data_IF_100643035058
#
_entry.id   IF_100643035058
#
_cell.length_a   1.000
_cell.length_b   1.000
_cell.length_c   1.000
_cell.angle_alpha   90.00
_cell.angle_beta   90.00
_cell.angle_gamma   90.00
#
_symmetry.space_group_name_H-M   'P 1'
#
loop_
_entity.id
_entity.type
_entity.pdbx_description
1 polymer ?
#
# COMPACT_ATOMS: atom_id res chain seq x y z
N UNK A 1 -6.71 -18.40 18.03
CA UNK A 1 -5.78 -17.90 17.08
C UNK A 1 -4.93 -19.35 15.92
N UNK A 2 -4.72 -20.56 16.05
CA UNK A 2 -4.57 -20.95 15.16
C UNK A 2 -5.61 -21.87 14.72
N UNK A 3 -6.64 -21.22 14.36
CA UNK A 3 -8.20 -22.07 14.01
C UNK A 3 -8.66 -20.75 12.56
N UNK A 4 -8.06 -19.33 12.83
CA UNK A 4 -8.22 -18.69 11.26
C UNK A 4 -7.10 -18.79 10.48
N UNK A 5 -5.61 -18.96 10.30
CA UNK A 5 -5.05 -19.32 9.60
C UNK A 5 -5.44 -20.31 8.86
N UNK A 6 -5.96 -21.46 8.96
CA UNK A 6 -6.37 -22.93 8.13
C UNK A 6 -7.60 -22.20 7.57
N UNK A 7 -8.65 -20.93 7.77
CA UNK A 7 -10.01 -20.69 6.84
C UNK A 7 -9.31 -20.06 6.12
N UNK A 8 -8.07 -19.31 6.16
CA UNK A 8 -7.38 -18.62 4.94
C UNK A 8 -6.99 -19.30 4.32
N UNK A 9 -5.86 -20.30 4.61
CA UNK A 9 -5.31 -21.48 3.92
C UNK A 9 -6.24 -22.04 3.00
N UNK A 10 -7.52 -22.68 3.83
CA UNK A 10 -8.23 -23.28 3.20
C UNK A 10 -9.30 -23.07 1.97
N UNK A 11 -9.37 -21.93 2.22
CA UNK A 11 -9.97 -20.70 1.50
C UNK A 11 -9.34 -20.82 0.25
N UNK A 12 -8.27 -20.71 0.06
CA UNK A 12 -7.76 -20.03 -1.22
C UNK A 12 -6.83 -21.54 -1.98
N UNK A 13 -6.66 -22.46 -1.35
CA UNK A 13 -6.36 -23.83 -1.80
C UNK A 13 -7.38 -24.80 -2.62
N UNK A 14 -8.63 -24.40 -1.91
CA UNK A 14 -10.04 -25.27 -2.62
C UNK A 14 -10.14 -24.29 -3.99
N UNK A 15 -9.74 -23.48 -4.44
CA UNK A 15 -10.59 -22.80 -5.89
C UNK A 15 -12.36 -22.39 -6.15
N UNK A 16 -12.58 -22.63 -4.64
CA UNK A 16 -13.39 -21.67 -4.15
C UNK A 16 -13.86 -19.99 -4.60
N UNK A 17 -12.53 -19.30 -4.63
CA UNK A 17 -12.89 -17.95 -5.05
C UNK A 17 -11.95 -18.00 -5.99
N UNK A 18 -11.65 -19.05 -7.08
CA UNK A 18 -11.23 -18.60 -8.31
C UNK A 18 -12.29 -17.88 -9.76
N UNK A 19 -13.35 -18.13 -9.47
CA UNK A 19 -14.85 -17.79 -9.86
C UNK A 19 -15.02 -16.51 -9.11
N UNK A 20 -14.65 -15.86 -8.02
CA UNK A 20 -15.27 -14.57 -7.28
C UNK A 20 -13.93 -13.73 -7.48
N UNK A 21 -12.83 -14.10 -8.42
CA UNK A 21 -11.90 -12.99 -8.39
C UNK A 21 -12.02 -12.16 -9.75
N UNK A 22 -13.43 -12.37 -10.27
CA UNK A 22 -13.74 -12.01 -11.38
C UNK A 22 -14.39 -10.75 -11.35
N UNK A 23 -14.90 -10.58 -10.21
CA UNK A 23 -15.77 -9.05 -9.57
C UNK A 23 -15.10 -7.73 -8.83
N UNK A 24 -13.73 -7.87 -8.77
CA UNK A 24 -13.33 -6.05 -8.63
C UNK A 24 -12.23 -5.78 -10.15
N UNK A 25 -12.65 -5.55 -10.88
CA UNK A 25 -11.99 -4.76 -12.25
C UNK A 25 -11.15 -3.95 -11.69
N UNK A 26 -9.72 -4.71 -10.85
CA UNK A 26 -8.57 -3.61 -10.54
C UNK A 26 -8.13 -2.72 -11.40
N UNK A 27 -8.37 -1.91 -11.52
CA UNK A 27 -7.66 -0.93 -12.55
C UNK A 27 -6.25 -1.19 -12.71
N UNK A 28 -5.75 -1.19 -14.33
CA UNK A 28 -4.51 -1.49 -14.56
C UNK A 28 -3.48 -0.72 -13.69
N UNK A 29 -3.92 0.44 -13.27
CA UNK A 29 -3.03 1.34 -12.53
C UNK A 29 -2.49 0.89 -10.96
N UNK A 30 -3.96 0.67 -10.49
CA UNK A 30 -3.86 -0.43 -8.93
C UNK A 30 -2.82 -1.73 -9.12
N UNK A 31 -2.82 -2.51 -10.25
CA UNK A 31 -2.22 -3.34 -10.00
C UNK A 31 -0.80 -3.00 -10.21
N UNK A 32 -0.70 -1.99 -11.50
CA UNK A 32 0.90 -1.57 -11.36
C UNK A 32 1.43 -1.05 -9.92
N UNK A 33 0.42 -0.33 -8.83
CA UNK A 33 1.12 0.16 -7.92
C UNK A 33 1.34 -0.78 -6.92
N UNK A 34 0.94 -1.98 -7.23
CA UNK A 34 1.26 -3.06 -6.01
C UNK A 34 2.19 -3.95 -6.00
N UNK A 35 2.13 -4.10 -8.09
CA UNK A 35 3.87 -4.69 -8.42
C UNK A 35 4.58 -4.07 -8.01
N UNK A 36 4.66 -2.66 -8.15
CA UNK A 36 5.68 -1.75 -7.65
C UNK A 36 6.27 -1.55 -6.45
N UNK A 37 5.66 -1.72 -5.68
CA UNK A 37 5.31 -2.28 -4.39
C UNK A 37 6.37 -2.95 -3.48
N UNK A 38 5.49 -4.19 -3.90
CA UNK A 38 6.33 -5.70 -3.87
C UNK A 38 7.89 -5.28 -4.44
N UNK A 39 7.63 -4.93 -5.63
CA UNK A 39 9.34 -4.96 -6.06
C UNK A 39 10.49 -3.77 -5.52
N UNK A 40 9.83 -3.10 -5.11
CA UNK A 40 10.57 -1.46 -4.29
C UNK A 40 11.05 -2.58 -2.72
N UNK A 41 10.25 -3.09 -1.47
CA UNK A 41 10.35 -4.42 -0.97
C UNK A 41 11.40 -5.21 -1.30
N UNK A 42 11.60 -5.93 -2.07
CA UNK A 42 12.18 -6.96 -2.54
C UNK A 42 13.41 -6.20 -2.92
N UNK A 43 13.97 -5.19 -3.06
CA UNK A 43 15.14 -4.48 -3.81
C UNK A 43 15.74 -3.80 -2.59
N UNK A 44 14.85 -3.97 -1.58
CA UNK A 44 15.31 -3.14 -0.29
C UNK A 44 16.65 -4.18 0.33
N UNK A 45 17.72 -3.63 1.36
CA UNK A 45 18.28 -4.17 1.71
C UNK A 45 17.46 -4.36 2.89
N UNK A 46 16.45 -4.37 3.41
CA UNK A 46 15.58 -4.18 4.50
C UNK A 46 14.80 -5.47 4.19
N UNK A 47 14.91 -6.06 3.30
CA UNK A 47 13.16 -6.96 2.59
C UNK A 47 13.09 -7.96 3.76
N UNK A 48 14.29 -8.55 3.93
CA UNK A 48 13.95 -9.99 5.57
C UNK A 48 13.05 -9.17 6.21
N UNK A 49 13.23 -8.01 6.79
CA UNK A 49 12.34 -7.21 7.92
C UNK A 49 11.21 -6.75 7.36
N UNK A 50 10.81 -6.23 6.14
CA UNK A 50 9.54 -5.33 5.41
C UNK A 50 8.51 -5.99 4.35
N UNK A 51 9.59 -7.10 3.75
CA UNK A 51 8.67 -7.62 2.72
C UNK A 51 7.80 -9.11 3.44
N UNK A 52 6.65 -8.54 3.97
CA UNK A 52 5.58 -9.43 5.25
C UNK A 52 4.06 -8.57 4.57
N UNK A 53 3.69 -9.47 4.31
CA UNK A 53 3.46 -11.10 4.71
C UNK A 53 4.46 -11.38 3.22
N UNK A 54 5.11 -12.18 3.33
CA UNK A 54 5.64 -13.73 2.57
C UNK A 54 5.24 -14.27 1.73
N UNK A 55 4.95 -14.41 0.81
CA UNK A 55 3.68 -15.20 -0.08
C UNK A 55 3.89 -16.88 0.98
N UNK A 56 2.69 -17.52 0.11
CA UNK A 56 2.77 -18.96 0.00
C UNK A 56 1.51 -19.50 -0.94
N UNK A 57 2.70 -19.75 -1.81
CA UNK A 57 2.06 -20.26 -3.12
C UNK A 57 2.38 -21.72 -3.21
N UNK A 58 1.44 -22.36 -3.68
CA UNK A 58 1.77 -24.25 -4.29
C UNK A 58 2.51 -23.68 -5.93
N UNK A 59 3.41 -24.99 -5.65
CA UNK A 59 4.32 -24.92 -6.99
C UNK A 59 3.17 -25.41 -7.61
N UNK A 60 2.97 -24.87 -9.33
CA UNK A 60 1.84 -25.60 -10.01
C UNK A 60 2.69 -26.65 -10.95
N UNK A 61 3.49 -26.95 -10.93
CA UNK A 61 4.44 -27.97 -11.36
C UNK A 61 4.36 -29.02 -10.53
N UNK A 62 3.96 -28.63 -9.26
CA UNK A 62 4.20 -30.10 -8.27
C UNK A 62 3.19 -29.55 -7.12
N UNK A 63 2.08 -29.57 -7.35
CA UNK A 63 0.90 -29.57 -6.53
C UNK A 63 1.23 -29.94 -4.36
N UNK A 64 1.97 -30.63 -4.49
CA UNK A 64 2.23 -31.33 -3.04
C UNK A 64 3.35 -30.44 -2.49
N UNK A 65 3.86 -29.46 -2.82
CA UNK A 65 5.27 -28.77 -2.38
C UNK A 65 4.90 -26.96 -2.82
N UNK A 66 5.31 -26.60 -2.09
CA UNK A 66 4.99 -25.05 -1.93
C UNK A 66 6.68 -24.22 -2.94
N UNK A 67 6.76 -23.53 -3.38
CA UNK A 67 7.23 -22.52 -4.66
C UNK A 67 7.68 -21.63 -3.10
N UNK A 68 6.62 -20.79 -2.69
CA UNK A 68 7.36 -20.11 -1.61
C UNK A 68 6.60 -20.35 -0.65
N UNK A 69 7.57 -20.22 0.88
CA UNK A 69 6.88 -20.24 1.95
C UNK A 69 7.59 -19.23 3.08
N UNK A 70 6.72 -18.61 3.99
CA UNK A 70 6.91 -18.02 5.13
C UNK A 70 8.57 -18.54 5.78
N UNK A 71 8.23 -19.94 5.71
CA UNK A 71 9.54 -20.84 6.72
C UNK A 71 10.51 -20.80 6.02
N UNK A 72 10.57 -20.62 4.51
CA UNK A 72 11.76 -20.84 3.85
C UNK A 72 11.70 -19.90 2.61
N UNK A 73 12.02 -18.64 3.28
CA UNK A 73 12.16 -17.71 2.17
C UNK A 73 13.09 -17.93 1.17
N UNK A 74 12.65 -17.52 -0.45
CA UNK A 74 13.99 -17.79 -0.97
C UNK A 74 13.71 -16.37 -2.26
N UNK A 75 14.12 -15.50 -1.90
CA UNK A 75 14.11 -13.56 -2.50
C UNK A 75 14.37 -13.50 -3.84
N UNK A 76 15.47 -14.79 -3.80
CA UNK A 76 15.67 -14.39 -5.44
C UNK A 76 14.96 -15.03 -6.76
N UNK A 77 14.47 -15.85 -6.22
CA UNK A 77 13.70 -17.04 -6.50
C UNK A 77 12.21 -15.90 -7.05
N UNK A 78 12.27 -15.62 -6.13
CA UNK A 78 10.37 -14.91 -5.57
C UNK A 78 10.90 -13.09 -7.26
N UNK A 79 12.19 -12.75 -6.66
CA UNK A 79 12.51 -11.39 -7.59
C UNK A 79 12.45 -12.19 -9.33
N UNK A 80 12.72 -13.48 -9.27
CA UNK A 80 13.24 -13.66 -10.66
C UNK A 80 11.39 -13.66 -11.20
N UNK A 81 10.94 -14.11 -10.10
CA UNK A 81 9.40 -14.90 -10.93
C UNK A 81 8.40 -13.11 -10.60
N UNK A 82 8.67 -12.13 -10.00
CA UNK A 82 8.50 -10.82 -10.52
C UNK A 82 9.08 -9.85 -11.74
N UNK A 83 9.84 -10.18 -11.67
CA UNK A 83 10.80 -9.65 -13.10
C UNK A 83 9.89 -10.09 -14.22
N UNK A 84 9.37 -12.02 -14.49
CA UNK A 84 8.63 -12.07 -15.13
C UNK A 84 7.06 -11.50 -15.08
N UNK A 85 6.68 -11.19 -14.10
CA UNK A 85 5.40 -10.37 -14.04
C UNK A 85 5.48 -8.77 -14.59
N UNK A 86 6.68 -8.12 -14.07
CA UNK A 86 6.88 -6.99 -14.81
C UNK A 86 6.93 -6.64 -16.34
N UNK A 87 7.81 -8.24 -16.63
CA UNK A 87 7.96 -8.25 -18.29
C UNK A 87 6.53 -7.96 -19.09
N UNK A 88 6.34 -9.25 -18.70
CA UNK A 88 5.00 -9.62 -19.12
C UNK A 88 3.72 -8.62 -18.93
N UNK A 89 3.78 -7.42 -18.08
CA UNK A 89 2.93 -6.47 -18.18
C UNK A 89 3.26 -4.99 -18.98
N UNK A 90 4.94 -4.86 -19.38
CA UNK A 90 5.12 -4.14 -20.33
C UNK A 90 5.07 -4.46 -21.66
N UNK A 91 5.48 -5.67 -22.14
CA UNK A 91 4.89 -6.39 -23.41
C UNK A 91 3.37 -6.72 -23.63
N UNK A 92 2.00 -6.77 -22.62
CA UNK A 92 0.99 -7.40 -23.21
C UNK A 92 0.00 -6.44 -23.04
N UNK A 93 -0.36 -6.20 -24.26
CA UNK A 93 -2.26 -5.45 -24.73
C UNK A 93 -3.07 -6.30 -25.24
N UNK A 94 -3.77 -6.85 -24.17
CA UNK A 94 -4.52 -7.76 -25.13
C UNK A 94 -5.97 -7.81 -23.51
N UNK A 95 -6.35 -9.05 -23.93
CA UNK A 95 -7.41 -9.54 -22.61
C UNK A 95 -6.46 -10.60 -22.01
N UNK A 96 -7.46 -10.87 -20.26
CA UNK A 96 -6.14 -10.91 -19.63
C UNK A 96 -6.05 -12.34 -19.44
N UNK A 97 -6.83 -13.18 -20.29
CA UNK A 97 -6.65 -15.15 -20.79
C UNK A 97 -5.35 -15.03 -21.30
N UNK A 98 -5.27 -13.86 -22.33
CA UNK A 98 -3.72 -14.02 -22.79
C UNK A 98 -2.58 -13.49 -22.13
N UNK A 99 -2.81 -12.69 -21.52
CA UNK A 99 -1.72 -12.22 -20.30
C UNK A 99 -1.50 -13.31 -19.41
N UNK A 100 -2.43 -14.51 -19.01
CA UNK A 100 -2.10 -15.45 -18.23
C UNK A 100 -1.18 -16.25 -19.01
N UNK A 101 -1.67 -16.68 -20.02
CA UNK A 101 -0.45 -17.84 -21.32
C UNK A 101 0.53 -17.03 -21.40
N UNK A 102 0.71 -15.91 -21.35
CA UNK A 102 2.13 -15.48 -21.34
C UNK A 102 2.89 -15.27 -20.23
N UNK A 103 2.24 -15.08 -18.85
CA UNK A 103 2.84 -15.22 -17.72
C UNK A 103 3.20 -16.64 -17.52
N UNK A 104 2.48 -17.99 -17.43
CA UNK A 104 2.64 -19.27 -17.47
C UNK A 104 3.99 -19.52 -18.54
N UNK A 105 4.09 -19.37 -19.71
CA UNK A 105 4.84 -19.33 -20.36
C UNK A 105 6.57 -18.85 -20.28
N UNK A 106 6.48 -17.64 -19.77
CA UNK A 106 7.80 -17.12 -18.94
C UNK A 106 8.15 -17.58 -18.21
N UNK A 107 7.65 -17.74 -16.90
CA UNK A 107 7.67 -18.60 -15.78
C UNK A 107 6.20 -18.77 -15.27
N UNK A 108 5.85 -20.11 -14.76
CA UNK A 108 5.10 -20.17 -14.11
C UNK A 108 4.99 -20.04 -12.89
N UNK A 109 5.89 -19.46 -12.02
CA UNK A 109 5.36 -18.47 -11.02
C UNK A 109 4.79 -17.43 -11.26
N UNK A 110 4.79 -16.73 -12.31
CA UNK A 110 4.18 -15.06 -12.65
C UNK A 110 3.19 -14.85 -12.14
N UNK A 111 2.24 -15.99 -12.78
CA UNK A 111 0.84 -15.67 -12.67
C UNK A 111 -0.02 -16.28 -10.95
N UNK A 112 0.98 -17.22 -10.73
CA UNK A 112 0.10 -17.03 -8.99
C UNK A 112 0.63 -16.19 -8.34
N UNK A 113 2.16 -15.94 -8.40
CA UNK A 113 2.31 -14.37 -7.89
C UNK A 113 1.62 -13.27 -8.00
N UNK A 114 1.27 -12.89 -8.91
CA UNK A 114 0.49 -11.65 -9.28
C UNK A 114 -0.52 -11.88 -8.80
N UNK A 115 -1.55 -13.32 -8.82
CA UNK A 115 -2.39 -13.50 -7.85
C UNK A 115 -2.14 -13.76 -6.64
N UNK A 116 -1.58 -14.01 -6.17
CA UNK A 116 -1.40 -13.40 -4.46
C UNK A 116 -1.01 -12.21 -4.66
N UNK A 117 -0.16 -10.95 -5.15
CA UNK A 117 0.15 -9.80 -4.97
C UNK A 117 -1.53 -9.38 -4.74
N UNK A 118 -2.35 -9.08 -5.49
CA UNK A 118 -3.89 -9.27 -5.77
C UNK A 118 -4.64 -9.49 -4.82
N UNK A 119 -4.68 -10.62 -4.64
CA UNK A 119 -5.54 -11.02 -3.26
C UNK A 119 -4.96 -10.43 -2.18
N UNK A 120 -3.68 -10.82 -1.95
CA UNK A 120 -3.39 -10.38 -0.57
C UNK A 120 -3.70 -8.81 -0.18
N UNK A 121 -3.91 -7.84 -1.08
CA UNK A 121 -3.88 -6.25 -0.63
C UNK A 121 -5.48 -6.64 0.15
N UNK A 122 -5.21 -6.13 1.74
CA UNK A 122 -6.53 -6.20 1.79
C UNK A 122 -7.07 -4.53 2.26
N UNK A 123 -6.53 -3.77 1.55
CA UNK A 123 -6.81 -2.53 1.91
C UNK A 123 -7.88 -1.85 0.21
N UNK A 124 -8.31 -2.72 -0.29
CA UNK A 124 -9.20 -2.68 -1.29
C UNK A 124 -9.14 -1.11 -1.68
N UNK A 125 -8.10 -0.81 -2.76
CA UNK A 125 -7.54 0.32 -3.23
C UNK A 125 -8.33 0.94 -4.47
N UNK A 126 -8.82 1.94 -4.39
CA UNK A 126 -9.54 2.27 -5.68
C UNK A 126 -9.15 4.04 -6.35
N UNK A 127 -8.77 3.65 -7.86
CA UNK A 127 -8.43 5.19 -8.27
C UNK A 127 -9.35 6.28 -7.94
N UNK A 128 -9.34 7.46 -7.44
CA UNK A 128 -10.31 8.00 -6.82
C UNK A 128 -10.35 9.05 -8.41
N UNK A 129 -11.85 8.86 -8.61
CA UNK A 129 -11.98 9.81 -10.11
C UNK A 129 -11.60 11.69 -9.94
N UNK A 130 -11.43 12.05 -11.06
CA UNK A 130 -11.09 13.35 -11.15
C UNK A 130 -11.43 14.45 -10.33
N UNK A 131 -13.40 14.06 -10.28
CA UNK A 131 -14.14 14.95 -10.10
C UNK A 131 -14.00 15.44 -8.00
N UNK A 132 -13.20 13.79 -7.22
CA UNK A 132 -13.02 13.92 -6.33
C UNK A 132 -11.60 14.03 -5.59
N UNK A 133 -10.89 14.48 -6.55
CA UNK A 133 -9.15 14.41 -6.50
C UNK A 133 -8.66 15.91 -5.28
N UNK A 134 -8.05 15.97 -4.39
CA UNK A 134 -7.59 16.91 -3.39
C UNK A 134 -6.94 17.18 -4.17
N UNK A 135 -7.29 19.09 -4.70
CA UNK A 135 -6.43 19.40 -5.17
C UNK A 135 -5.31 20.31 -4.69
N UNK A 136 -5.14 19.75 -3.43
CA UNK A 136 -3.63 20.34 -2.89
C UNK A 136 -2.62 19.19 -2.94
N UNK A 137 -2.72 18.22 -3.58
CA UNK A 137 -2.52 17.02 -3.41
C UNK A 137 -1.24 17.14 -5.28
N UNK A 138 -1.70 17.81 -6.56
CA UNK A 138 -1.38 18.07 -7.38
C UNK A 138 -0.55 16.38 -8.43
N UNK A 139 -1.07 15.54 -8.09
CA UNK A 139 -1.03 14.09 -8.42
C UNK A 139 -2.30 13.41 -9.05
N UNK A 140 -2.12 13.12 -9.93
CA UNK A 140 -3.30 12.45 -11.02
C UNK A 140 -3.74 10.86 -10.38
N UNK A 141 -2.73 10.67 -9.60
CA UNK A 141 -2.24 9.18 -8.90
C UNK A 141 -2.55 9.26 -7.27
N UNK A 142 -4.03 9.79 -7.30
CA UNK A 142 -4.26 9.54 -5.59
C UNK A 142 -5.47 8.34 -5.55
N UNK A 143 -5.55 7.45 -4.26
CA UNK A 143 -6.46 6.88 -4.59
C UNK A 143 -6.91 6.37 -3.08
N UNK A 144 -8.07 5.95 -2.90
CA UNK A 144 -8.75 5.66 -1.77
C UNK A 144 -8.64 4.59 -1.27
N UNK A 145 -8.62 4.03 -0.11
CA UNK A 145 -8.30 3.03 0.58
C UNK A 145 -9.70 2.65 1.59
N UNK A 146 -10.13 1.53 0.86
CA UNK A 146 -11.96 1.73 1.15
C UNK A 146 -11.72 0.66 2.36
N UNK A 147 -10.96 -0.29 2.52
CA UNK A 147 -10.81 -1.16 3.62
C UNK A 147 -9.85 -1.39 4.65
N UNK A 148 -9.65 -1.69 5.69
CA UNK A 148 -9.23 -1.93 6.75
C UNK A 148 -9.25 -3.69 7.19
N UNK A 149 -8.44 -4.62 7.35
CA UNK A 149 -8.90 -5.99 8.00
C UNK A 149 -10.00 -5.83 9.32
N UNK A 150 -11.31 -6.72 8.94
CA UNK A 150 -12.90 -6.14 9.66
C UNK A 150 -12.07 -5.98 10.86
N UNK A 151 -11.53 -6.59 11.70
CA UNK A 151 -11.13 -6.46 13.08
C UNK A 151 -11.20 -4.62 13.44
N UNK A 152 -9.87 -4.55 12.53
CA UNK A 152 -9.07 -3.11 12.97
C UNK A 152 -10.24 -2.16 12.29
N UNK A 153 -11.14 -2.47 11.61
CA UNK A 153 -11.77 -1.07 10.99
C UNK A 153 -13.06 -0.92 12.12
N UNK A 154 -13.59 -2.04 12.80
CA UNK A 154 -14.49 -2.22 13.79
C UNK A 154 -14.00 -1.71 14.99
N UNK A 155 -12.53 -1.73 15.66
CA UNK A 155 -12.13 -0.72 16.45
C UNK A 155 -12.16 0.11 15.97
N UNK A 156 -11.66 1.06 14.77
CA UNK A 156 -11.38 2.47 14.66
C UNK A 156 -12.95 2.77 14.72
N UNK A 157 -13.80 2.07 14.51
CA UNK A 157 -15.35 3.13 14.29
C UNK A 157 -15.91 3.26 15.58
N UNK A 158 -15.71 2.46 16.43
CA UNK A 158 -15.73 2.28 18.06
C UNK A 158 -15.34 3.42 18.72
N UNK A 159 -14.13 3.60 18.53
CA UNK A 159 -12.77 4.58 18.72
C UNK A 159 -13.60 5.66 18.47
N UNK A 160 -13.46 6.13 16.82
CA UNK A 160 -14.02 7.25 16.25
C UNK A 160 -15.44 7.53 17.13
N UNK A 161 -16.27 7.05 17.30
CA UNK A 161 -17.76 7.26 17.80
C UNK A 161 -17.64 7.64 19.35
N UNK A 162 -16.82 7.27 20.10
CA UNK A 162 -16.15 7.89 21.81
C UNK A 162 -15.42 8.68 21.62
N UNK A 163 -14.45 8.87 20.75
CA UNK A 163 -13.72 10.21 21.19
C UNK A 163 -13.43 11.07 19.82
N UNK A 164 -14.20 11.21 18.37
CA UNK A 164 -14.28 11.49 17.60
C UNK A 164 -12.96 11.66 16.88
N UNK A 165 -12.78 11.91 15.30
CA UNK A 165 -11.64 11.82 14.64
C UNK A 165 -11.27 13.11 14.03
N UNK A 166 -9.91 13.17 13.54
CA UNK A 166 -9.45 14.24 12.34
C UNK A 166 -8.79 13.74 11.48
N UNK A 167 -8.20 13.79 10.57
CA UNK A 167 -6.87 13.83 9.52
C UNK A 167 -5.43 14.48 9.52
N UNK A 168 -4.77 13.44 9.44
CA UNK A 168 -3.40 13.86 9.48
C UNK A 168 -2.36 12.98 8.56
N UNK A 169 -1.31 13.27 7.83
CA UNK A 169 -0.90 13.10 6.69
C UNK A 169 0.14 11.98 7.40
N UNK A 170 0.50 10.81 7.10
CA UNK A 170 1.98 10.05 7.04
C UNK A 170 3.31 9.80 5.83
N UNK A 171 3.87 9.91 5.91
CA UNK A 171 5.42 9.91 4.84
C UNK A 171 5.96 8.52 4.97
N UNK A 172 5.56 7.87 4.23
CA UNK A 172 6.68 6.72 4.33
C UNK A 172 7.79 6.25 2.98
N UNK A 173 8.96 5.75 2.85
CA UNK A 173 9.40 5.19 2.01
C UNK A 173 8.72 3.83 1.16
N UNK A 174 8.70 4.28 -0.24
CA UNK A 174 7.81 2.75 -1.00
C UNK A 174 8.01 1.50 -0.81
N UNK A 175 9.30 1.09 -0.39
CA UNK A 175 9.55 -0.06 0.00
C UNK A 175 8.61 -0.73 1.13
N UNK A 176 8.41 0.30 2.38
CA UNK A 176 7.66 -0.17 3.32
C UNK A 176 5.97 -0.40 2.96
N UNK A 177 5.43 0.26 1.70
CA UNK A 177 3.88 -0.04 1.60
C UNK A 177 3.43 -1.14 1.45
N UNK A 178 4.43 -2.70 0.58
CA UNK A 178 3.80 -3.52 0.75
C UNK A 178 3.17 -4.13 1.87
N UNK A 179 4.14 -3.58 3.04
CA UNK A 179 3.38 -4.07 4.78
C UNK A 179 2.44 -3.26 4.70
N UNK A 180 2.24 -2.11 4.44
CA UNK A 180 1.21 -1.07 5.23
C UNK A 180 0.08 -1.49 4.51
N UNK A 181 0.16 -1.64 3.28
CA UNK A 181 -1.18 -2.07 2.71
C UNK A 181 -1.87 -3.32 3.23
N UNK A 182 -1.43 -4.27 3.56
CA UNK A 182 -1.52 -5.48 4.21
C UNK A 182 -1.63 -5.68 5.47
N UNK A 183 -1.21 -5.02 6.47
CA UNK A 183 -1.22 -4.93 7.95
C UNK A 183 -1.39 -3.83 8.62
N UNK A 184 -1.80 -2.55 7.62
CA UNK A 184 -2.04 -1.11 7.88
C UNK A 184 -0.73 -0.55 8.38
N UNK A 185 -1.02 0.22 8.87
CA UNK A 185 -0.17 1.20 10.04
C UNK A 185 0.41 0.41 11.74
N UNK A 186 1.57 0.48 11.82
CA UNK A 186 1.69 -0.09 13.00
C UNK A 186 2.87 0.27 13.63
N UNK A 187 2.71 0.65 14.93
CA UNK A 187 3.94 1.29 16.13
C UNK A 187 5.01 0.50 16.45
N UNK A 188 6.18 1.21 15.12
CA UNK A 188 7.91 0.48 15.03
C UNK A 188 8.09 0.84 15.95
N UNK A 189 8.25 2.28 16.96
CA UNK A 189 9.05 2.26 18.03
C UNK A 189 9.69 1.31 18.45
N UNK A 190 11.12 1.08 19.10
CA UNK A 190 12.15 0.06 19.66
C UNK A 190 11.66 -1.29 18.97
N UNK A 191 11.10 -1.06 17.49
CA UNK A 191 11.17 -2.47 16.64
C UNK A 191 12.61 -2.46 15.48
N UNK A 192 12.30 -3.99 14.70
CA UNK A 192 13.39 -3.83 13.84
C UNK A 192 12.47 -2.99 12.64
N UNK A 193 11.65 -2.94 12.78
CA UNK A 193 10.82 -1.85 11.55
C UNK A 193 11.40 -0.10 11.76
N UNK A 194 12.08 -0.11 12.68
CA UNK A 194 12.09 1.46 13.53
C UNK A 194 13.14 1.94 12.59
N UNK A 195 12.75 3.15 11.65
CA UNK A 195 13.91 3.82 10.51
C UNK A 195 14.43 5.12 11.47
N UNK A 196 13.37 5.87 11.92
CA UNK A 196 13.39 7.16 12.34
C UNK A 196 13.32 7.31 14.14
N UNK A 197 14.37 7.57 14.44
CA UNK A 197 14.19 7.91 15.91
C UNK A 197 12.30 8.14 16.90
N UNK A 198 12.35 7.73 17.62
CA UNK A 198 11.13 7.62 18.97
C UNK A 198 11.15 8.91 19.50
N UNK A 199 11.68 10.83 19.11
CA UNK A 199 11.84 11.53 19.96
C UNK A 199 10.30 11.90 21.02
N UNK A 200 9.38 11.76 19.94
CA UNK A 200 8.39 12.29 20.87
C UNK A 200 7.22 11.35 21.65
N UNK A 201 8.08 9.88 21.99
CA UNK A 201 7.59 8.86 22.01
C UNK A 201 7.45 7.83 21.28
N UNK A 202 6.31 6.58 21.68
CA UNK A 202 6.56 5.11 20.61
C UNK A 202 5.16 5.62 20.16
N UNK A 203 4.99 5.37 18.71
CA UNK A 203 3.76 5.10 18.24
C UNK A 203 3.82 5.54 16.62
N UNK A 204 3.07 5.56 15.83
CA UNK A 204 2.92 5.72 14.86
C UNK A 204 2.76 7.46 14.79
N UNK A 205 3.59 8.12 13.73
CA UNK A 205 4.02 9.04 13.40
C UNK A 205 3.06 9.77 12.11
N UNK A 206 2.61 11.21 12.63
CA UNK A 206 1.67 11.31 12.14
C UNK A 206 1.83 13.37 12.09
N UNK A 207 1.08 13.62 10.98
CA UNK A 207 1.21 15.49 11.17
C UNK A 207 -0.12 16.32 10.36
N UNK A 208 -0.26 17.02 10.80
CA UNK A 208 -1.50 17.77 10.15
C UNK A 208 -1.03 18.49 8.96
N UNK A 209 -0.01 19.05 9.46
CA UNK A 209 1.01 19.46 7.82
C UNK A 209 1.38 18.64 7.16
N UNK A 210 1.61 18.57 5.11
CA UNK A 210 1.85 18.00 4.78
C UNK A 210 3.15 17.83 4.11
N UNK A 211 4.08 19.12 4.40
CA UNK A 211 5.41 19.32 4.35
C UNK A 211 6.27 18.16 5.01
N UNK A 212 5.79 17.89 6.31
CA UNK A 212 6.40 17.55 7.53
C UNK A 212 6.66 15.45 6.79
N UNK A 213 5.04 15.26 6.27
CA UNK A 213 5.13 13.66 5.81
C UNK A 213 6.10 13.77 4.91
N UNK A 214 6.09 14.98 3.32
CA UNK A 214 7.17 14.55 2.42
C UNK A 214 8.16 14.52 2.66
N UNK A 215 8.80 15.21 3.69
CA UNK A 215 10.15 15.19 4.53
C UNK A 215 10.02 12.88 4.86
N UNK A 216 9.32 12.60 4.57
CA UNK A 216 9.49 11.40 6.05
C UNK A 216 9.02 9.98 4.07
N UNK A 217 8.95 10.69 3.21
CA UNK A 217 8.27 9.60 2.22
C UNK A 217 9.25 9.02 1.13
N UNK A 218 10.49 9.86 1.50
CA UNK A 218 11.64 8.85 0.68
C UNK A 218 12.28 10.12 -0.31
N UNK A 219 12.09 11.26 -0.31
CA UNK A 219 12.71 12.05 -1.35
C UNK A 219 14.28 11.70 -1.49
N UNK A 220 14.54 10.95 -2.23
CA UNK A 220 15.81 10.81 -3.02
C UNK A 220 16.00 11.99 -3.86
N UNK A 221 17.73 12.85 -3.95
CA UNK A 221 17.97 14.10 -4.73
C UNK A 221 17.92 13.72 -5.63
N UNK A 222 17.41 14.53 -6.75
CA UNK A 222 17.42 14.28 -8.27
C UNK A 222 18.80 13.75 -8.64
N UNK A 223 19.33 12.16 -9.29
CA UNK A 223 20.22 11.73 -9.89
C UNK A 223 19.23 11.90 -11.35
N UNK A 224 20.17 13.25 -11.82
CA UNK A 224 19.48 13.31 -13.32
C UNK A 224 20.33 12.65 -14.32
N UNK A 225 19.20 11.45 -14.57
CA UNK A 225 19.45 10.72 -15.85
C UNK A 225 18.51 10.59 -16.77
N UNK A 226 18.78 10.75 -18.13
CA UNK A 226 18.07 10.93 -19.32
C UNK A 226 17.11 9.31 -18.93
N UNK A 227 16.01 9.38 -19.70
CA UNK A 227 14.97 8.37 -20.36
C UNK A 227 14.14 8.59 -20.90
N UNK A 228 14.41 7.50 -21.29
CA UNK A 228 13.55 7.05 -22.59
C UNK A 228 11.82 7.46 -22.65
N UNK A 229 11.70 8.07 -24.16
CA UNK A 229 10.27 8.90 -24.25
C UNK A 229 8.57 7.51 -24.51
N UNK A 230 9.24 6.23 -24.42
CA UNK A 230 8.03 5.18 -24.66
C UNK A 230 8.25 4.11 -23.61
N UNK A 231 7.43 4.37 -22.51
CA UNK A 231 6.34 3.09 -22.29
C UNK A 231 4.90 3.54 -21.83
N UNK A 232 4.14 2.62 -21.85
CA UNK A 232 2.71 2.59 -21.41
C UNK A 232 2.50 2.72 -19.91
N UNK A 233 3.38 2.46 -19.38
CA UNK A 233 3.54 2.10 -18.06
C UNK A 233 2.78 3.25 -16.94
N UNK A 234 1.91 2.36 -16.14
CA UNK A 234 1.50 3.71 -15.26
C UNK A 234 2.17 4.56 -14.77
N UNK A 235 3.24 4.02 -13.77
CA UNK A 235 4.91 4.53 -13.14
C UNK A 235 5.68 4.40 -14.10
N UNK A 236 6.26 5.82 -14.65
CA UNK A 236 7.34 6.20 -15.48
C UNK A 236 8.85 6.17 -14.91
N UNK A 237 8.83 6.43 -13.32
CA UNK A 237 9.90 6.23 -12.53
C UNK A 237 10.08 5.46 -11.80
N UNK A 238 11.45 5.04 -11.48
CA UNK A 238 11.64 4.47 -10.20
C UNK A 238 11.75 4.64 -9.13
N UNK A 239 11.82 6.80 -9.21
CA UNK A 239 12.02 7.19 -8.03
C UNK A 239 10.49 7.56 -7.49
N UNK A 240 9.39 6.73 -7.15
CA UNK A 240 8.44 6.96 -6.19
C UNK A 240 8.08 7.54 -4.78
N UNK A 241 7.61 8.83 -4.49
CA UNK A 241 7.40 8.98 -3.86
C UNK A 241 5.77 8.77 -2.97
N UNK A 242 5.74 8.15 -1.99
CA UNK A 242 4.00 7.54 -1.41
C UNK A 242 3.53 8.59 -0.07
N UNK A 243 2.21 9.14 0.08
CA UNK A 243 1.92 9.93 1.39
C UNK A 243 0.79 9.49 1.53
N UNK A 244 0.30 9.03 2.79
CA UNK A 244 -0.99 8.62 3.25
C UNK A 244 -1.83 9.73 4.06
N UNK A 245 -2.59 9.89 3.68
CA UNK A 245 -3.80 10.40 4.67
C UNK A 245 -4.98 9.84 5.38
N UNK A 246 -4.52 10.00 6.46
CA UNK A 246 -5.03 8.73 7.32
C UNK A 246 -6.02 9.60 8.07
N UNK A 247 -7.08 9.27 8.93
CA UNK A 247 -8.13 9.25 10.09
C UNK A 247 -7.44 8.80 11.30
N UNK A 248 -7.30 10.23 12.03
CA UNK A 248 -6.60 9.62 13.74
C UNK A 248 -7.93 10.11 14.64
N UNK A 249 -8.03 8.82 15.74
CA UNK A 249 -8.53 9.17 16.53
C UNK A 249 -8.49 10.22 17.76
N UNK A 250 -9.37 10.98 18.16
CA UNK A 250 -8.89 11.78 19.18
C UNK A 250 -9.32 11.81 20.41
N UNK A 251 -8.19 10.58 20.88
CA UNK A 251 -8.35 9.70 22.25
C UNK A 251 -7.31 10.62 22.91
N UNK A 252 -7.30 10.38 24.70
CA UNK A 252 -6.33 11.23 25.42
C UNK A 252 -4.65 10.56 25.35
N UNK A 253 -4.89 9.39 24.54
CA UNK A 253 -3.66 8.49 24.38
C UNK A 253 -2.71 9.16 23.00
N UNK A 254 -3.80 9.87 21.89
CA UNK A 254 -2.91 11.12 20.56
C UNK A 254 -2.15 12.42 21.70
N UNK A 255 -0.80 12.09 21.38
CA UNK A 255 0.38 12.99 21.90
C UNK A 255 0.54 14.17 20.51
N UNK A 256 0.28 15.71 20.95
CA UNK A 256 0.53 16.28 19.82
C UNK A 256 1.71 17.17 20.75
N UNK A 257 2.69 17.17 19.49
CA UNK A 257 3.75 18.19 19.65
C UNK A 257 3.96 18.91 18.43
N UNK A 258 2.79 19.87 18.83
CA UNK A 258 2.58 21.44 17.54
C UNK A 258 2.09 20.35 16.22
N UNK A 259 2.83 20.37 15.78
CA UNK A 259 2.77 19.32 14.12
C UNK A 259 3.49 18.14 14.20
N UNK A 260 3.91 17.66 15.35
CA UNK A 260 4.17 16.30 15.00
C UNK A 260 3.45 15.53 16.52
N UNK A 261 2.43 14.13 15.71
CA UNK A 261 2.02 13.67 15.96
C UNK A 261 1.75 12.53 16.27
N UNK A 262 1.90 11.74 17.70
CA UNK A 262 1.96 10.36 17.73
C UNK A 262 0.92 9.54 18.58
N UNK A 263 0.54 8.22 17.84
CA UNK A 263 -0.59 7.86 18.04
C UNK A 263 0.02 6.64 18.52
N UNK A 264 0.02 5.49 19.78
CA UNK A 264 0.69 5.07 20.51
C UNK A 264 -0.12 3.57 19.79
N UNK A 265 -1.44 3.82 19.98
CA UNK A 265 -2.56 2.89 19.40
C UNK A 265 -2.63 2.39 17.81
N UNK A 266 -2.66 1.39 17.49
CA UNK A 266 -2.51 1.23 16.00
C UNK A 266 -3.68 1.52 15.03
N UNK A 267 -4.79 1.30 16.34
CA UNK A 267 -6.43 0.86 15.80
C UNK A 267 -6.99 2.27 16.00
N UNK A 268 -6.23 3.49 16.68
CA UNK A 268 -6.63 4.47 16.41
C UNK A 268 -6.23 5.50 15.31
N UNK A 269 -5.37 4.61 13.81
CA UNK A 269 -5.39 5.13 12.95
C UNK A 269 -5.63 4.03 11.65
N UNK A 270 -6.12 4.58 10.71
CA UNK A 270 -7.13 4.56 9.57
C UNK A 270 -6.63 5.18 8.33
N UNK A 271 -5.73 4.57 7.41
CA UNK A 271 -4.90 5.08 6.15
C UNK A 271 -6.39 4.99 5.15
N UNK A 272 -6.95 6.68 4.73
CA UNK A 272 -8.09 6.86 4.13
C UNK A 272 -7.64 6.89 1.96
N UNK A 273 -6.62 7.79 2.51
CA UNK A 273 -6.14 8.23 1.09
C UNK A 273 -4.74 7.58 0.66
N UNK A 274 -4.08 6.98 -0.29
CA UNK A 274 -3.08 7.26 -0.79
C UNK A 274 -2.67 8.02 -2.12
N UNK A 275 -1.13 9.09 -2.01
CA UNK A 275 -1.22 9.82 -3.06
C UNK A 275 0.10 9.23 -3.59
N UNK A 276 0.46 9.53 -4.86
CA UNK A 276 1.95 8.40 -5.40
C UNK A 276 2.11 9.73 -6.33
N UNK A 277 3.36 9.69 -6.09
CA UNK A 277 4.33 10.97 -7.12
C UNK A 277 5.93 10.20 -7.70
N UNK A 278 6.37 11.32 -8.91
CA UNK A 278 6.98 10.15 -9.52
C UNK A 278 8.49 12.04 -9.99
N UNK A 279 9.24 11.43 -9.67
CA UNK A 279 10.39 12.07 -10.39
C UNK A 279 10.48 13.22 -8.92
N UNK A 280 10.38 12.76 -8.09
CA UNK A 280 10.82 14.20 -6.91
C UNK A 280 9.30 15.54 -7.15
N UNK A 281 8.45 15.27 -7.61
CA UNK A 281 7.11 16.14 -7.61
C UNK A 281 6.64 15.61 -6.42
N UNK A 282 5.83 16.78 -5.51
CA UNK A 282 5.44 16.29 -4.52
C UNK A 282 3.92 17.55 -4.70
N UNK A 283 2.70 17.23 -3.58
CA UNK A 283 1.82 18.29 -3.01
C UNK A 283 2.50 19.62 -2.68
N UNK A 284 1.30 20.01 -2.37
CA UNK A 284 1.44 21.60 -1.17
C UNK A 284 1.82 21.28 -0.06
N UNK A 285 3.13 21.87 0.46
CA UNK A 285 3.70 21.59 1.20
C UNK A 285 3.42 22.34 3.06
N UNK A 286 2.15 23.12 2.57
CA UNK A 286 2.08 24.40 3.74
C UNK A 286 0.67 23.86 4.26
N UNK A 287 0.06 22.54 3.67
CA UNK A 287 -1.34 22.38 3.69
C UNK A 287 -2.11 21.71 5.27
N UNK A 288 -2.78 22.32 6.25
CA UNK A 288 -3.25 21.45 7.50
C UNK A 288 -4.40 21.29 7.57
N UNK A 289 -4.18 20.07 7.41
CA UNK A 289 -5.63 19.19 7.54
C UNK A 289 -6.40 19.70 8.74
N UNK A 290 -6.48 20.46 9.31
CA UNK A 290 -6.75 21.23 10.87
C UNK A 290 -7.16 22.44 10.25
N UNK A 291 -7.31 22.89 8.49
CA UNK A 291 -7.74 23.98 7.99
C UNK A 291 -9.56 24.09 7.56
N UNK A 292 -10.28 24.94 7.88
CA UNK A 292 -11.35 24.27 7.93
C UNK A 292 -11.98 24.08 6.47
N UNK A 293 -11.30 24.79 5.64
CA UNK A 293 -11.11 24.21 4.05
C UNK A 293 -10.56 22.79 3.25
N UNK A 294 -9.62 22.65 4.00
CA UNK A 294 -8.74 21.70 3.69
C UNK A 294 -9.90 20.30 4.00
N UNK A 295 -9.87 20.23 5.11
CA UNK A 295 -11.21 19.06 6.05
C UNK A 295 -11.92 18.94 5.27
N UNK A 296 -13.00 19.96 4.95
CA UNK A 296 -14.11 20.17 3.92
C UNK A 296 -13.78 19.42 2.79
N UNK A 297 -12.68 19.48 2.10
CA UNK A 297 -12.45 19.06 0.82
C UNK A 297 -12.51 17.59 0.82
N UNK A 298 -11.31 17.11 2.28
CA UNK A 298 -11.13 15.73 2.64
C UNK A 298 -12.47 15.26 2.89
N UNK A 299 -13.37 15.65 3.43
CA UNK A 299 -14.75 14.55 3.49
C UNK A 299 -15.85 14.94 2.03
N UNK A 300 -15.25 15.47 1.45
CA UNK A 300 -16.61 15.11 0.17
C UNK A 300 -15.65 14.51 -0.73
N UNK A 301 -14.57 14.38 -0.53
CA UNK A 301 -13.27 13.07 -0.96
C UNK A 301 -13.41 11.77 -0.70
N UNK A 302 -14.54 11.35 0.47
CA UNK A 302 -14.12 10.31 1.22
C UNK A 302 -16.46 10.13 1.00
N UNK A 303 -16.88 11.16 1.31
CA UNK A 303 -18.38 10.78 1.17
C UNK A 303 -18.93 9.79 0.18
N UNK A 304 -19.79 8.81 0.69
CA UNK A 304 -20.04 7.66 -0.35
C UNK A 304 -21.57 7.53 -1.55
N UNK A 305 -22.01 9.16 -1.17
CA UNK A 305 -23.38 9.47 -1.84
C UNK A 305 -22.91 9.36 -3.70
N UNK A 306 -22.03 8.67 -4.13
CA UNK A 306 -21.30 8.84 -5.48
C UNK A 306 -21.14 7.64 -5.64
N UNK A 307 -21.10 6.27 -4.93
CA UNK A 307 -20.68 5.40 -5.78
C UNK A 307 -21.99 4.27 -6.27
#
# INVERSE_FOLDING_TARGET
ILRMELCVFSFYTLGVMSEATDEVATGAEVIDLLVAMCRAALESKRKSIIFDPYPSIVDPCNPKTLAFTPKRKSYDRLQAALDSVLLVRQLSQGPYCDIKKQLDEVDHLAHPLLQWILASNRSHIVKLPQNRHLRFMHTPHQFLLISSPPYKEVRFQMARKLYGSTFAFHGSHIENWHSILRNGLVNASYTKLQLHGAAYGKGIYLSPNSGISFGYSGKNVLEDGLWSTQSSQFLKSKNINCVALCEVVLSKELQQHGNIWVCPVPDHVCTRFLFVYENGQIGDVHIDTQDEEIHNEILQAISSDTF
#
